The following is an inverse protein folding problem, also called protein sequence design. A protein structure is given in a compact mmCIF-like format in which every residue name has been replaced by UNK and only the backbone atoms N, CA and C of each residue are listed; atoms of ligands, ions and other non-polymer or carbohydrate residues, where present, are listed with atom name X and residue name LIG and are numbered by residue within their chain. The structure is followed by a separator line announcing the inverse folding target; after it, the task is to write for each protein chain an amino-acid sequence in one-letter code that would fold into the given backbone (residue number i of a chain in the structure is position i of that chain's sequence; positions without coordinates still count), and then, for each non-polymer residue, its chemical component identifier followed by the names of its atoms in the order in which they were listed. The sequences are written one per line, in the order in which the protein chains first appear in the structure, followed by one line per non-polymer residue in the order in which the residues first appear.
data_IF_983720147859
#
_entry.id   IF_983720147859
#
_cell.length_a   1.000
_cell.length_b   1.000
_cell.length_c   1.000
_cell.angle_alpha   90.00
_cell.angle_beta   90.00
_cell.angle_gamma   90.00
#
_symmetry.space_group_name_H-M   'P 1'
#
loop_
_entity.id
_entity.type
_entity.pdbx_description
1 polymer ?
#
# COMPACT_ATOMS: atom_id res chain seq x y z
N UNK A 1 12.41 -47.14 -77.01
CA UNK A 1 11.24 -46.44 -76.47
C UNK A 1 11.05 -47.01 -75.25
N UNK A 2 12.45 -45.97 -75.01
CA UNK A 2 12.25 -46.45 -72.84
C UNK A 2 13.36 -44.57 -72.59
N UNK A 3 12.67 -43.55 -72.51
CA UNK A 3 13.14 -42.35 -72.03
C UNK A 3 12.25 -41.25 -72.00
N UNK A 4 11.16 -41.59 -71.20
CA UNK A 4 10.42 -40.42 -70.80
C UNK A 4 9.74 -40.38 -69.00
N UNK A 5 10.13 -41.64 -68.22
CA UNK A 5 9.60 -41.58 -66.91
C UNK A 5 10.16 -41.19 -66.02
N UNK A 6 11.23 -40.29 -65.77
CA UNK A 6 12.12 -39.88 -64.85
C UNK A 6 11.74 -38.37 -64.29
N UNK A 7 11.31 -37.47 -65.40
CA UNK A 7 11.14 -35.92 -65.00
C UNK A 7 10.24 -35.84 -64.96
N UNK A 8 8.72 -36.20 -64.64
CA UNK A 8 7.81 -35.89 -63.79
C UNK A 8 7.81 -36.43 -62.59
N UNK A 9 8.11 -37.39 -61.52
CA UNK A 9 8.56 -37.42 -60.47
C UNK A 9 9.87 -36.39 -59.74
N UNK A 10 10.36 -35.38 -60.27
CA UNK A 10 11.15 -34.71 -59.17
C UNK A 10 10.60 -33.63 -58.94
N UNK A 11 9.57 -33.09 -60.57
CA UNK A 11 8.90 -31.80 -60.33
C UNK A 11 7.94 -31.89 -59.84
N UNK A 12 7.36 -33.01 -59.16
CA UNK A 12 5.86 -33.35 -58.71
C UNK A 12 6.39 -33.17 -56.89
N UNK A 13 7.38 -34.12 -56.73
CA UNK A 13 8.40 -34.19 -55.10
C UNK A 13 9.20 -32.66 -54.86
N UNK A 14 9.49 -31.51 -55.59
CA UNK A 14 9.90 -30.56 -55.46
C UNK A 14 8.67 -29.25 -55.22
N UNK A 15 7.64 -29.80 -56.20
CA UNK A 15 6.81 -28.76 -55.83
C UNK A 15 5.40 -29.29 -54.41
N UNK A 16 5.67 -30.59 -53.73
CA UNK A 16 5.53 -31.34 -52.97
C UNK A 16 5.75 -30.31 -51.50
N UNK A 17 7.53 -30.31 -51.46
CA UNK A 17 8.23 -29.80 -50.25
C UNK A 17 8.33 -28.49 -50.08
N UNK A 18 7.84 -27.84 -51.44
CA UNK A 18 7.64 -26.44 -51.41
C UNK A 18 6.30 -25.58 -50.79
N UNK A 19 5.42 -26.70 -50.98
CA UNK A 19 3.70 -26.50 -50.11
C UNK A 19 3.72 -26.73 -48.78
N UNK A 20 4.46 -27.74 -48.51
CA UNK A 20 5.09 -28.21 -46.44
C UNK A 20 5.52 -26.80 -45.58
N UNK A 21 6.15 -26.22 -46.44
CA UNK A 21 7.14 -25.27 -46.18
C UNK A 21 6.18 -23.88 -45.93
N UNK A 22 4.94 -23.75 -46.26
CA UNK A 22 4.25 -22.74 -45.93
C UNK A 22 3.01 -22.80 -45.07
N UNK A 23 2.91 -24.26 -44.35
CA UNK A 23 1.83 -24.06 -43.17
C UNK A 23 2.71 -24.46 -41.78
N UNK A 24 3.48 -23.30 -41.79
CA UNK A 24 4.46 -22.91 -40.74
C UNK A 24 2.53 -22.50 -39.40
N UNK A 25 2.68 -22.90 -38.70
CA UNK A 25 1.20 -22.58 -37.68
C UNK A 25 1.63 -21.10 -37.43
N UNK A 26 0.91 -20.04 -37.33
CA UNK A 26 0.75 -18.99 -37.26
C UNK A 26 0.62 -19.02 -35.47
N UNK A 27 1.31 -19.08 -34.99
CA UNK A 27 1.44 -19.43 -33.43
C UNK A 27 0.77 -17.89 -32.98
N UNK A 28 -0.31 -17.87 -32.63
CA UNK A 28 -1.27 -16.98 -32.31
C UNK A 28 -0.50 -16.18 -31.05
N UNK A 29 0.31 -15.32 -31.51
CA UNK A 29 1.12 -14.33 -30.15
C UNK A 29 -0.50 -14.14 -29.49
N UNK A 30 -0.50 -14.45 -28.58
CA UNK A 30 -1.65 -14.19 -27.58
C UNK A 30 -1.07 -13.08 -26.59
N UNK A 31 -1.34 -11.60 -27.08
CA UNK A 31 -0.60 -10.50 -26.13
C UNK A 31 -0.38 -10.82 -24.77
N UNK A 32 0.57 -10.81 -24.46
CA UNK A 32 0.80 -10.89 -22.85
C UNK A 32 -0.03 -10.20 -22.11
N UNK A 33 -0.75 -10.39 -20.85
CA UNK A 33 -1.44 -10.24 -20.43
C UNK A 33 -0.91 -10.71 -18.65
N UNK A 34 -1.50 -9.63 -17.75
CA UNK A 34 -1.20 -9.53 -16.35
C UNK A 34 -2.82 -9.49 -15.76
N UNK A 35 -3.04 -10.43 -14.98
CA UNK A 35 -4.51 -10.12 -14.04
C UNK A 35 -4.37 -9.54 -12.65
N UNK A 36 -4.35 -8.20 -12.45
CA UNK A 36 -3.95 -7.17 -11.07
C UNK A 36 -5.04 -6.85 -10.63
N UNK A 37 -4.88 -7.92 -9.36
CA UNK A 37 -6.49 -7.30 -8.07
C UNK A 37 -5.88 -6.19 -7.46
N UNK A 38 -6.38 -5.38 -7.46
CA UNK A 38 -6.62 -3.98 -6.57
C UNK A 38 -7.01 -3.31 -5.68
N UNK A 39 -6.80 -3.30 -4.57
CA UNK A 39 -7.70 -2.87 -2.95
C UNK A 39 -7.24 -0.80 -3.24
N UNK A 40 -6.44 -0.44 -4.63
CA UNK A 40 -5.84 0.55 -4.72
C UNK A 40 -7.15 1.49 -5.40
N UNK A 41 -7.73 2.63 -5.40
CA UNK A 41 -9.02 3.17 -5.73
C UNK A 41 -8.42 4.62 -6.47
N UNK A 42 -7.47 4.76 -6.87
CA UNK A 42 -7.00 5.85 -7.35
C UNK A 42 -6.85 6.23 -9.04
N UNK A 43 -7.76 7.19 -9.43
CA UNK A 43 -7.34 7.12 -11.06
C UNK A 43 -6.22 7.35 -11.40
N UNK A 44 -5.27 8.36 -10.72
CA UNK A 44 -4.00 8.09 -11.40
C UNK A 44 -3.28 6.89 -11.59
N UNK A 45 -3.48 5.84 -10.77
CA UNK A 45 -2.80 4.80 -11.36
C UNK A 45 -3.24 3.87 -12.08
N UNK A 46 -4.38 3.98 -13.18
CA UNK A 46 -4.83 4.11 -14.69
C UNK A 46 -3.54 4.33 -15.66
N UNK A 47 -2.71 5.90 -15.30
CA UNK A 47 -1.43 6.19 -16.32
C UNK A 47 -0.09 4.98 -15.50
N UNK A 48 0.15 4.44 -14.64
CA UNK A 48 0.95 3.40 -14.69
C UNK A 48 0.31 2.12 -15.27
N UNK A 49 -0.98 1.91 -15.30
CA UNK A 49 -1.24 1.03 -16.48
C UNK A 49 -0.96 0.21 -17.84
N UNK A 50 -1.31 1.79 -18.21
CA UNK A 50 -1.47 2.01 -19.64
C UNK A 50 0.32 2.31 -19.66
N UNK A 51 0.84 3.21 -19.14
CA UNK A 51 2.09 3.04 -19.42
C UNK A 51 3.29 1.92 -19.14
N UNK A 52 2.72 1.01 -18.23
CA UNK A 52 3.61 -0.52 -18.66
C UNK A 52 2.79 -1.07 -20.08
N UNK A 53 1.85 -1.19 -19.98
CA UNK A 53 1.19 -1.85 -21.49
C UNK A 53 2.07 -1.11 -22.69
N UNK A 54 1.91 -0.01 -22.87
CA UNK A 54 2.66 0.92 -24.02
C UNK A 54 4.29 0.36 -23.43
N UNK A 55 4.96 0.26 -22.54
CA UNK A 55 6.70 -0.24 -23.05
C UNK A 55 6.73 -1.45 -22.86
N UNK A 56 6.11 -2.51 -22.57
CA UNK A 56 6.50 -4.31 -22.53
C UNK A 56 5.27 -4.90 -23.69
N UNK A 57 4.17 -4.34 -23.84
CA UNK A 57 3.12 -4.93 -24.66
C UNK A 57 2.39 -5.60 -23.52
N UNK A 58 2.92 -5.87 -22.46
CA UNK A 58 1.20 -6.69 -21.15
C UNK A 58 0.36 -5.74 -20.94
N UNK A 59 -0.43 -6.89 -21.31
CA UNK A 59 -2.18 -5.61 -21.19
C UNK A 59 -2.30 -5.91 -19.35
N UNK A 60 -2.39 -5.03 -19.12
CA UNK A 60 -3.01 -4.77 -17.70
C UNK A 60 -4.64 -5.15 -17.58
N UNK A 61 -5.27 -6.29 -16.84
CA UNK A 61 -6.36 -6.73 -16.87
C UNK A 61 -6.92 -6.15 -14.99
N UNK A 62 -7.44 -5.05 -15.16
CA UNK A 62 -7.41 -4.58 -13.64
C UNK A 62 -9.17 -5.05 -12.80
N UNK A 63 -9.07 -5.47 -11.76
CA UNK A 63 -10.06 -5.58 -10.78
C UNK A 63 -10.40 -5.01 -9.72
N UNK A 64 -10.85 -4.33 -8.96
CA UNK A 64 -10.75 -3.25 -8.01
C UNK A 64 -11.83 -3.97 -7.13
N UNK A 65 -11.44 -3.90 -5.42
CA UNK A 65 -12.46 -4.57 -4.50
C UNK A 65 -11.41 -3.76 -3.33
N UNK A 66 -12.28 -4.10 -2.35
CA UNK A 66 -11.88 -4.11 -0.88
C UNK A 66 -10.76 -5.01 -0.19
N UNK A 67 -9.57 -4.83 0.03
CA UNK A 67 -8.62 -5.55 0.13
C UNK A 67 -9.08 -7.13 0.95
N UNK A 68 -9.87 -6.98 2.03
CA UNK A 68 -10.20 -8.19 2.58
C UNK A 68 -11.15 -8.94 1.32
N UNK A 69 -12.23 -8.20 0.59
CA UNK A 69 -12.59 -8.83 -0.38
C UNK A 69 -12.20 -9.34 -1.40
N UNK A 70 -11.03 -8.71 -1.69
CA UNK A 70 -9.99 -9.42 -2.50
C UNK A 70 -9.43 -10.49 -2.18
N UNK A 71 -8.87 -10.92 -0.78
CA UNK A 71 -8.27 -11.88 -0.10
C UNK A 71 -8.84 -12.87 -0.29
N UNK A 72 -10.36 -12.53 0.11
CA UNK A 72 -10.91 -13.77 0.39
C UNK A 72 -11.70 -14.50 -0.85
N UNK A 73 -11.32 -13.62 -1.87
CA UNK A 73 -12.12 -13.85 -3.46
C UNK A 73 -10.46 -14.97 -3.87
N UNK A 74 -9.14 -14.44 -3.65
CA UNK A 74 -8.30 -15.12 -4.08
C UNK A 74 -8.17 -16.88 -3.05
N UNK A 75 -8.76 -16.70 -2.18
CA UNK A 75 -8.81 -17.89 -1.74
C UNK A 75 -9.82 -19.16 -1.72
N UNK A 76 -10.86 -18.25 -2.10
CA UNK A 76 -12.24 -19.27 -2.19
C UNK A 76 -11.59 -19.99 -4.36
N UNK A 77 -10.92 -18.75 -5.34
CA UNK A 77 -11.12 -19.23 -6.38
C UNK A 77 -9.90 -20.44 -6.27
N UNK A 78 -8.78 -20.16 -5.46
CA UNK A 78 -7.41 -20.99 -5.37
C UNK A 78 -6.60 -21.59 -6.32
N UNK A 79 -6.45 -22.48 -6.54
CA UNK A 79 -5.38 -22.77 -7.78
C UNK A 79 -6.42 -22.23 -9.13
N UNK A 80 -7.39 -22.18 -8.72
CA UNK A 80 -7.89 -21.31 -10.75
C UNK A 80 -8.12 -19.85 -10.53
N UNK A 81 -7.48 -19.47 -9.46
CA UNK A 81 -7.74 -17.88 -9.43
C UNK A 81 -6.59 -17.29 -10.41
N UNK A 82 -7.39 -16.24 -11.34
CA UNK A 82 -6.91 -16.21 -12.52
C UNK A 82 -5.68 -14.74 -11.95
N UNK A 83 -5.88 -14.20 -10.97
CA UNK A 83 -4.84 -13.24 -10.10
C UNK A 83 -3.49 -13.31 -10.60
N UNK A 84 -2.78 -12.36 -10.87
CA UNK A 84 -1.40 -12.66 -11.06
C UNK A 84 -0.62 -11.56 -9.99
N UNK A 85 -1.50 -10.88 -9.40
CA UNK A 85 -1.02 -9.58 -8.22
C UNK A 85 -2.30 -9.35 -7.24
N UNK A 86 -1.60 -9.08 -6.60
CA UNK A 86 -2.77 -8.62 -5.13
C UNK A 86 -1.71 -7.26 -4.66
N UNK A 87 -2.15 -6.55 -5.00
CA UNK A 87 -2.21 -4.86 -4.43
C UNK A 87 -3.22 -4.53 -2.99
N UNK A 88 -2.46 -4.30 -1.65
CA UNK A 88 -3.30 -3.80 -1.00
C UNK A 88 -2.73 -2.83 -0.07
N UNK A 89 -3.57 -2.46 0.73
CA UNK A 89 -3.58 -1.43 1.71
C UNK A 89 -3.21 -1.68 3.34
N UNK A 90 -1.96 -1.13 3.80
CA UNK A 90 -1.54 -1.25 5.07
C UNK A 90 -0.84 -2.20 5.22
N UNK A 91 0.30 -3.04 5.61
CA UNK A 91 1.16 -4.25 6.24
C UNK A 91 0.44 -5.26 6.60
N UNK A 92 -0.44 -4.91 7.52
CA UNK A 92 -1.35 -6.10 8.63
C UNK A 92 -2.22 -6.62 7.57
N UNK A 93 -2.44 -6.33 6.08
CA UNK A 93 -3.27 -7.25 5.46
C UNK A 93 -2.35 -7.88 4.11
N UNK A 94 -1.42 -7.66 3.98
CA UNK A 94 0.16 -8.07 3.01
C UNK A 94 0.47 -9.33 3.89
N UNK A 95 0.35 -9.19 5.49
CA UNK A 95 1.07 -10.04 6.42
C UNK A 95 0.34 -11.22 6.18
N UNK A 96 -1.46 -11.34 6.52
CA UNK A 96 -2.59 -11.95 6.26
C UNK A 96 -2.74 -12.52 5.31
N UNK A 97 -2.46 -12.32 3.95
CA UNK A 97 -2.46 -12.80 3.09
C UNK A 97 -1.28 -13.46 2.50
N UNK A 98 0.09 -13.20 3.02
CA UNK A 98 0.67 -14.05 3.20
C UNK A 98 0.80 -15.26 3.62
N UNK A 99 -0.10 -15.22 5.21
CA UNK A 99 0.22 -16.68 6.39
C UNK A 99 -1.33 -17.38 5.90
N UNK A 100 -2.01 -16.66 5.55
CA UNK A 100 -3.01 -17.45 4.00
C UNK A 100 -2.64 -18.02 2.91
N UNK A 101 -1.21 -18.07 2.81
CA UNK A 101 -0.67 -18.97 1.58
C UNK A 101 -0.91 -17.87 0.18
N UNK A 102 -1.70 -17.24 0.43
CA UNK A 102 -1.95 -16.69 -1.19
C UNK A 102 -0.77 -16.17 -2.04
N UNK A 103 0.64 -15.68 -1.61
CA UNK A 103 1.56 -14.84 -2.15
C UNK A 103 2.71 -16.19 -2.66
N UNK A 104 3.40 -16.54 -3.42
CA UNK A 104 4.76 -16.76 -3.56
C UNK A 104 6.04 -16.17 -3.67
N UNK A 105 7.45 -16.66 -3.05
CA UNK A 105 8.48 -15.61 -2.86
C UNK A 105 9.12 -15.40 -4.48
N UNK A 106 9.16 -14.12 -4.59
CA UNK A 106 9.78 -13.44 -5.64
C UNK A 106 11.53 -13.49 -5.45
N UNK A 107 12.41 -13.80 -6.42
CA UNK A 107 13.72 -13.66 -6.26
C UNK A 107 14.05 -12.52 -7.20
N UNK A 108 14.30 -11.23 -7.14
CA UNK A 108 14.47 -9.71 -7.86
C UNK A 108 15.75 -9.33 -6.92
N UNK A 109 16.66 -9.04 -7.98
CA UNK A 109 17.64 -8.18 -7.98
C UNK A 109 17.30 -6.69 -8.05
N UNK A 110 16.38 -6.56 -8.82
CA UNK A 110 16.05 -4.86 -8.50
C UNK A 110 14.89 -4.51 -7.14
N UNK A 111 14.05 -5.27 -7.23
CA UNK A 111 13.14 -5.04 -5.99
C UNK A 111 14.04 -5.07 -4.30
N UNK A 112 15.19 -6.33 -4.47
CA UNK A 112 16.00 -6.14 -3.01
C UNK A 112 16.76 -4.78 -3.12
N UNK A 113 17.57 -4.60 -4.40
CA UNK A 113 17.96 -3.06 -4.43
C UNK A 113 17.48 -2.06 -4.36
N UNK A 114 15.92 -1.90 -4.55
CA UNK A 114 14.73 -0.63 -4.51
C UNK A 114 13.96 -0.61 -3.50
N UNK A 115 13.90 -1.86 -2.37
CA UNK A 115 12.33 -1.80 -1.40
C UNK A 115 13.36 -1.99 -0.14
N UNK A 116 13.33 -1.06 0.50
CA UNK A 116 14.34 -1.68 2.15
C UNK A 116 13.72 -2.92 2.78
N UNK A 117 14.17 -3.10 3.47
CA UNK A 117 14.54 -4.63 3.87
C UNK A 117 13.32 -4.39 5.16
N UNK A 118 12.76 -3.45 5.46
CA UNK A 118 11.84 -2.95 6.68
C UNK A 118 10.73 -2.34 5.90
N UNK A 119 10.39 -2.50 4.48
CA UNK A 119 9.09 -2.25 3.66
C UNK A 119 8.86 -3.64 3.16
N UNK A 120 9.32 -4.46 3.46
CA UNK A 120 9.21 -5.79 2.56
C UNK A 120 8.91 -6.90 3.52
N UNK A 121 8.17 -8.19 3.04
CA UNK A 121 8.20 -9.20 3.65
C UNK A 121 9.62 -10.10 3.98
N UNK A 122 10.18 -10.34 4.94
CA UNK A 122 11.31 -11.51 5.19
C UNK A 122 11.68 -12.39 4.13
N UNK A 123 10.76 -13.00 3.73
CA UNK A 123 10.58 -13.85 2.81
C UNK A 123 10.36 -13.73 1.37
N UNK A 124 10.31 -12.59 1.27
CA UNK A 124 9.88 -11.88 -0.16
C UNK A 124 8.99 -12.37 -0.74
N UNK A 125 7.75 -12.40 0.15
CA UNK A 125 6.62 -12.87 -0.06
C UNK A 125 5.66 -11.67 -0.79
N UNK A 126 5.85 -10.45 -0.05
CA UNK A 126 5.52 -9.10 -0.35
C UNK A 126 6.35 -7.92 -0.74
N UNK A 127 6.33 -6.73 -1.12
CA UNK A 127 6.92 -5.47 -1.32
C UNK A 127 6.20 -4.12 -0.79
N UNK A 128 6.43 -3.13 -0.64
CA UNK A 128 5.92 -1.97 -0.22
C UNK A 128 6.08 -1.66 -1.45
N UNK A 129 5.42 -0.42 -2.18
CA UNK A 129 4.99 0.08 -3.04
C UNK A 129 5.14 1.50 -2.62
N UNK A 130 4.87 2.25 -1.81
CA UNK A 130 4.28 3.71 -1.25
C UNK A 130 4.15 3.37 0.33
N UNK A 131 4.49 4.51 0.86
CA UNK A 131 4.58 4.94 2.34
C UNK A 131 3.77 5.46 2.57
N UNK A 132 2.92 6.16 4.21
CA UNK A 132 2.69 6.92 4.76
C UNK A 132 2.86 7.17 5.79
N UNK A 133 2.93 8.23 7.00
CA UNK A 133 3.36 8.53 8.11
C UNK A 133 2.19 8.35 8.58
N UNK A 134 2.08 8.00 10.01
CA UNK A 134 0.78 8.49 11.04
C UNK A 134 1.33 9.53 11.60
N UNK A 135 0.97 10.54 11.44
CA UNK A 135 1.59 11.87 11.66
C UNK A 135 0.42 12.67 13.49
N UNK A 136 1.12 13.11 14.08
CA UNK A 136 0.04 13.79 15.14
C UNK A 136 -0.56 15.56 14.37
N UNK A 137 -2.06 15.76 14.63
CA UNK A 137 -2.71 16.76 14.09
C UNK A 137 -3.23 17.48 15.12
N UNK A 138 -2.76 18.41 15.19
CA UNK A 138 -3.12 19.80 15.90
C UNK A 138 -4.02 20.96 15.63
N UNK A 139 -4.74 21.38 16.62
CA UNK A 139 -4.79 22.75 16.14
C UNK A 139 -4.50 24.36 16.47
N UNK A 140 -3.87 24.88 15.85
CA UNK A 140 -2.94 25.84 15.73
C UNK A 140 -3.42 26.68 16.66
N UNK A 141 -4.78 27.48 16.78
CA UNK A 141 -5.02 28.56 17.52
C UNK A 141 -5.75 27.75 19.24
N UNK A 142 -5.72 26.36 19.56
CA UNK A 142 -6.18 26.48 20.81
C UNK A 142 -5.05 26.79 21.92
N UNK A 143 -3.85 27.04 21.93
CA UNK A 143 -3.06 27.47 22.27
C UNK A 143 -2.36 25.94 23.74
N UNK A 144 -2.31 24.86 22.80
CA UNK A 144 -2.38 23.61 23.51
C UNK A 144 -0.83 22.74 23.08
N UNK A 145 -0.33 22.43 24.25
CA UNK A 145 1.54 22.00 24.16
C UNK A 145 1.07 20.86 22.78
N UNK A 146 2.27 21.54 21.76
CA UNK A 146 2.57 20.65 20.70
C UNK A 146 3.04 19.36 21.08
N UNK A 147 2.19 17.99 21.09
CA UNK A 147 2.79 16.38 21.62
C UNK A 147 4.06 16.30 20.21
N UNK A 148 5.36 15.77 21.02
CA UNK A 148 6.99 15.30 20.70
C UNK A 148 6.37 14.07 19.78
N UNK A 149 5.77 12.83 20.67
CA UNK A 149 5.37 11.50 20.42
C UNK A 149 4.02 11.36 20.85
N UNK A 150 3.82 10.34 20.65
CA UNK A 150 2.61 9.38 20.51
C UNK A 150 2.19 9.40 22.00
N UNK A 151 3.19 8.93 23.40
CA UNK A 151 2.86 8.73 24.67
C UNK A 151 2.10 10.46 25.03
N UNK A 152 2.99 11.23 24.70
CA UNK A 152 2.28 12.40 25.15
C UNK A 152 0.88 12.81 24.83
N UNK A 153 0.31 12.09 24.00
CA UNK A 153 -1.11 11.93 23.98
C UNK A 153 -2.07 11.61 25.34
N UNK A 154 -1.04 10.99 25.99
CA UNK A 154 -1.74 10.03 27.48
C UNK A 154 -1.77 11.46 28.20
N UNK A 155 -1.12 12.89 28.35
CA UNK A 155 -0.76 13.40 29.21
C UNK A 155 -1.99 14.10 29.54
N UNK A 156 -2.53 14.50 30.93
CA UNK A 156 -3.80 15.35 31.20
C UNK A 156 -4.33 16.26 30.27
N UNK A 157 -3.32 17.23 29.93
CA UNK A 157 -3.71 18.77 29.39
C UNK A 157 -4.32 18.14 28.06
N UNK A 158 -4.62 17.05 27.35
CA UNK A 158 -4.82 16.66 26.05
C UNK A 158 -6.33 15.68 26.61
N UNK A 159 -7.02 15.81 27.81
CA UNK A 159 -8.32 15.62 28.60
C UNK A 159 -9.61 16.16 27.53
N UNK A 160 -10.15 15.66 27.28
CA UNK A 160 -11.71 15.79 26.37
C UNK A 160 -10.61 16.57 25.09
N UNK A 161 -9.51 16.25 24.46
CA UNK A 161 -9.05 16.79 23.45
C UNK A 161 -8.97 16.05 21.99
N UNK A 162 -8.28 15.00 22.74
CA UNK A 162 -8.32 13.48 21.52
C UNK A 162 -9.56 13.17 20.44
N UNK A 163 -9.36 13.16 19.32
CA UNK A 163 -10.21 12.29 18.32
C UNK A 163 -9.63 11.33 17.66
N UNK A 164 -10.17 10.03 17.88
CA UNK A 164 -9.60 8.91 17.32
C UNK A 164 -10.54 8.50 16.22
N UNK A 165 -10.48 7.15 15.53
CA UNK A 165 -11.16 6.66 14.63
C UNK A 165 -11.26 4.94 15.55
N UNK A 166 -12.69 4.54 15.32
CA UNK A 166 -12.66 3.15 15.83
C UNK A 166 -11.32 1.92 15.98
N UNK A 167 -10.86 1.55 17.27
CA UNK A 167 -10.08 0.63 17.53
C UNK A 167 -10.06 -0.85 16.52
N UNK A 168 -11.02 -0.84 15.36
CA UNK A 168 -11.51 -1.82 14.20
C UNK A 168 -10.69 -1.23 13.10
N UNK A 169 -10.25 -0.09 12.97
CA UNK A 169 -9.39 1.05 11.85
C UNK A 169 -8.16 0.26 11.66
N UNK A 170 -8.35 -0.56 10.57
CA UNK A 170 -6.88 -1.14 10.13
C UNK A 170 -5.75 -0.56 10.67
N UNK A 171 -5.83 1.00 10.73
CA UNK A 171 -4.37 1.62 10.68
C UNK A 171 -4.36 2.32 11.96
N UNK A 172 -5.16 2.19 12.67
CA UNK A 172 -4.91 2.10 14.46
C UNK A 172 -4.35 0.68 14.85
N UNK A 173 -4.56 -0.31 14.88
CA UNK A 173 -4.74 -1.71 14.72
C UNK A 173 -2.48 -1.86 14.59
N UNK A 174 -2.21 -1.07 13.22
CA UNK A 174 -1.05 -1.05 12.78
C UNK A 174 -0.38 -0.20 13.49
N UNK A 175 -0.72 0.76 14.14
CA UNK A 175 0.14 2.00 14.68
C UNK A 175 0.13 1.12 16.00
N UNK A 176 -0.75 0.46 16.98
CA UNK A 176 -0.81 -0.52 18.37
C UNK A 176 0.11 -1.08 18.14
N UNK A 177 0.02 -2.23 17.08
CA UNK A 177 1.09 -3.32 16.63
C UNK A 177 2.26 -2.56 16.75
N UNK A 178 2.97 -1.57 15.89
CA UNK A 178 4.57 -1.23 16.05
C UNK A 178 4.71 -0.69 17.31
N UNK A 179 3.55 0.10 18.54
CA UNK A 179 3.66 0.50 20.00
C UNK A 179 4.46 -0.66 20.73
N UNK A 180 3.40 -1.69 20.58
CA UNK A 180 3.59 -3.46 21.24
C UNK A 180 4.80 -3.43 21.03
N UNK A 181 5.69 -3.88 19.56
CA UNK A 181 7.35 -3.96 19.15
C UNK A 181 8.36 -3.54 19.54
N UNK A 182 7.83 -2.13 19.73
CA UNK A 182 8.74 -0.73 20.11
C UNK A 182 8.88 -0.77 21.85
N UNK A 183 7.81 -0.69 22.35
CA UNK A 183 7.71 -0.31 23.95
C UNK A 183 6.94 -1.78 24.75
N UNK A 184 6.89 -2.49 24.13
CA UNK A 184 6.45 -3.62 24.76
C UNK A 184 4.78 -3.73 25.09
N UNK A 185 4.24 -4.29 25.46
CA UNK A 185 2.41 -4.81 25.34
C UNK A 185 2.41 -4.21 26.70
N UNK A 186 2.55 -4.21 27.80
CA UNK A 186 2.46 -3.38 28.89
C UNK A 186 2.62 -1.59 28.92
N UNK A 187 3.34 -0.97 28.10
CA UNK A 187 3.43 0.28 27.85
C UNK A 187 2.46 0.55 26.85
N UNK A 188 2.12 -0.45 25.77
CA UNK A 188 1.10 0.15 24.64
C UNK A 188 -0.29 -0.12 25.51
N UNK A 189 -0.44 -0.73 26.27
CA UNK A 189 -1.97 -1.16 26.70
C UNK A 189 -1.92 0.15 27.65
N UNK A 190 -1.30 0.60 28.88
CA UNK A 190 -1.04 2.07 29.50
C UNK A 190 -1.29 2.91 28.26
N UNK A 191 -0.96 3.41 27.39
CA UNK A 191 -0.95 4.29 26.02
C UNK A 191 -2.20 4.42 25.50
N UNK A 192 -2.61 3.08 25.39
CA UNK A 192 -3.92 3.05 24.85
C UNK A 192 -5.50 3.19 26.11
N UNK A 193 -5.40 3.06 27.31
CA UNK A 193 -6.16 3.56 28.32
C UNK A 193 -5.58 4.97 28.71
N UNK A 194 -4.46 5.92 28.29
CA UNK A 194 -3.87 7.11 28.94
C UNK A 194 -5.21 7.84 27.76
N UNK A 195 -4.74 7.13 26.09
CA UNK A 195 -5.75 7.98 25.03
C UNK A 195 -7.45 7.88 25.27
N UNK A 196 -7.33 6.78 25.66
CA UNK A 196 -8.80 6.77 25.83
C UNK A 196 -9.68 8.04 27.14
N UNK A 197 -8.89 8.04 27.99
CA UNK A 197 -9.32 8.72 28.94
C UNK A 197 -9.62 10.18 28.51
N UNK A 198 -8.52 10.41 27.15
CA UNK A 198 -8.64 12.15 26.35
C UNK A 198 -9.34 11.77 25.68
N UNK A 199 -10.16 11.62 25.65
CA UNK A 199 -11.16 11.22 24.02
C UNK A 199 -12.20 12.58 24.78
N UNK A 200 -11.91 12.92 23.45
CA UNK A 200 -13.28 14.32 22.86
C UNK A 200 -14.94 13.82 23.06
N UNK A 201 -14.37 12.86 22.33
CA UNK A 201 -16.17 11.89 21.82
C UNK A 201 -15.87 10.58 21.81
N UNK A 202 -16.81 9.45 21.37
CA UNK A 202 -16.38 8.43 20.96
C UNK A 202 -15.81 8.31 19.64
N UNK A 203 -14.52 7.14 19.36
CA UNK A 203 -13.97 6.94 17.91
C UNK A 203 -15.04 6.88 17.09
N UNK A 204 -15.10 7.83 15.74
CA UNK A 204 -16.07 7.46 14.78
C UNK A 204 -14.89 8.70 13.40
N UNK A 205 -15.99 8.07 12.07
CA UNK A 205 -15.57 8.55 11.15
C UNK A 205 -13.93 8.11 10.38
N UNK A 206 -13.39 8.50 9.79
CA UNK A 206 -12.37 8.29 8.86
C UNK A 206 -11.15 9.57 8.94
N UNK A 207 -9.78 9.54 8.69
CA UNK A 207 -8.97 10.35 8.80
C UNK A 207 -9.29 11.64 8.70
N UNK A 208 -10.19 12.09 7.69
CA UNK A 208 -10.52 13.12 7.56
C UNK A 208 -11.41 13.63 7.91
N UNK A 209 -12.48 13.08 8.67
CA UNK A 209 -13.46 13.56 9.45
C UNK A 209 -12.80 14.03 10.48
N UNK A 210 -11.52 13.61 11.00
CA UNK A 210 -11.08 13.82 12.28
C UNK A 210 -9.77 14.85 11.81
N UNK A 211 -9.44 15.19 11.03
CA UNK A 211 -9.14 16.31 10.10
C UNK A 211 -9.79 17.91 10.41
N UNK A 212 -11.16 17.57 10.22
CA UNK A 212 -11.91 18.57 9.83
C UNK A 212 -12.44 18.70 11.65
N UNK A 213 -12.37 17.83 12.16
CA UNK A 213 -12.91 17.99 13.53
C UNK A 213 -11.87 18.56 14.58
N UNK A 214 -10.78 18.33 14.36
CA UNK A 214 -9.49 19.28 14.94
C UNK A 214 -9.78 20.60 14.22
N UNK A 215 -9.71 20.82 13.44
CA UNK A 215 -10.24 22.06 12.62
C UNK A 215 -11.47 22.79 12.98
N UNK A 216 -12.40 22.38 13.38
CA UNK A 216 -14.05 23.38 13.59
C UNK A 216 -13.05 23.16 15.55
N UNK A 217 -12.47 22.47 16.04
CA UNK A 217 -12.37 22.69 17.39
C UNK A 217 -13.29 21.74 18.34
N UNK A 218 -13.53 20.72 17.67
CA UNK A 218 -14.56 19.44 18.24
C UNK A 218 -13.23 19.00 18.90
N UNK A 219 -12.18 18.71 18.39
CA UNK A 219 -10.89 18.30 19.28
C UNK A 219 -9.84 19.03 19.13
N UNK A 220 -8.53 19.17 19.62
CA UNK A 220 -7.67 19.80 19.79
C UNK A 220 -6.43 18.99 19.21
N UNK A 221 -6.42 17.69 19.27
CA UNK A 221 -5.45 16.95 18.42
C UNK A 221 -6.03 15.50 17.99
N UNK A 222 -5.46 15.30 16.72
CA UNK A 222 -6.08 13.21 16.26
C UNK A 222 -4.81 13.01 15.73
N UNK A 223 -4.56 11.47 15.70
CA UNK A 223 -3.59 11.23 14.77
C UNK A 223 -4.24 10.56 13.44
N UNK A 224 -3.85 10.96 12.37
CA UNK A 224 -4.07 10.53 10.58
C UNK A 224 -2.90 10.11 9.93
N UNK A 225 -3.34 9.81 8.64
CA UNK A 225 -2.12 9.35 7.85
C UNK A 225 -1.80 10.91 7.39
N UNK A 226 -0.58 10.93 6.46
CA UNK A 226 -0.49 12.45 6.09
C UNK A 226 -1.03 12.53 4.46
N UNK A 227 -1.41 11.21 3.94
CA UNK A 227 -2.13 11.51 2.24
C UNK A 227 -3.10 12.14 2.92
N UNK A 228 -4.00 12.15 3.61
CA UNK A 228 -5.51 12.98 3.95
C UNK A 228 -5.18 14.14 3.98
N UNK A 229 -4.07 14.45 4.78
CA UNK A 229 -3.68 15.77 4.89
C UNK A 229 -3.17 16.27 3.54
N UNK A 230 -2.48 15.90 2.72
CA UNK A 230 -2.00 15.94 1.17
C UNK A 230 -3.40 16.12 0.26
N UNK A 231 -4.23 15.54 0.70
CA UNK A 231 -5.17 15.75 -0.46
C UNK A 231 -6.20 16.83 -0.04
N UNK A 232 -6.31 17.39 0.60
CA UNK A 232 -6.94 18.25 1.66
C UNK A 232 -6.17 20.03 1.42
N UNK A 233 -4.55 19.94 0.93
CA UNK A 233 -3.86 20.95 0.57
C UNK A 233 -3.98 20.87 -0.78
N UNK A 234 -3.90 19.42 -1.62
CA UNK A 234 -3.88 19.81 -2.92
C UNK A 234 -5.27 19.98 -3.99
N UNK A 235 -6.35 20.16 -2.55
CA UNK A 235 -7.79 20.86 -3.14
C UNK A 235 -8.02 22.20 -3.22
N UNK A 236 -8.62 22.20 -4.81
CA UNK A 236 -9.15 23.35 -4.89
C UNK A 236 -10.19 23.91 -4.37
N UNK A 237 -11.05 23.15 -3.12
CA UNK A 237 -12.13 23.70 -2.44
C UNK A 237 -11.89 24.88 -1.68
N UNK A 238 -11.98 25.51 -1.65
CA UNK A 238 -11.78 26.74 -0.23
C UNK A 238 -12.34 26.00 0.93
N UNK A 239 -13.40 25.46 1.15
CA UNK A 239 -13.39 24.87 2.44
C UNK A 239 -12.35 23.66 3.01
N UNK A 240 -11.90 23.54 1.95
CA UNK A 240 -10.60 22.25 2.95
C UNK A 240 -9.38 23.12 2.77
N UNK A 241 -8.96 24.30 2.08
CA UNK A 241 -7.84 25.28 2.67
C UNK A 241 -8.30 26.19 3.85
N UNK A 242 -9.62 25.96 4.39
CA UNK A 242 -9.80 26.77 5.19
C UNK A 242 -9.61 25.62 6.85
N UNK A 243 -10.06 24.21 5.89
CA UNK A 243 -9.77 23.45 7.13
C UNK A 243 -7.55 23.46 7.46
N UNK A 244 -7.34 23.28 6.33
CA UNK A 244 -5.97 23.07 6.27
C UNK A 244 -5.42 24.15 7.40
N UNK A 245 -5.71 25.70 6.48
CA UNK A 245 -5.14 26.75 7.29
C UNK A 245 -4.71 26.57 8.94
N UNK A 246 -5.97 25.47 9.49
CA UNK A 246 -6.34 25.83 10.87
C UNK A 246 -5.82 24.72 11.69
N UNK A 247 -4.71 23.98 10.74
CA UNK A 247 -3.96 22.46 11.11
C UNK A 247 -2.65 22.74 11.24
N UNK A 248 -1.97 22.43 12.35
CA UNK A 248 -0.52 21.69 12.43
C UNK A 248 -0.22 20.11 12.50
N UNK A 249 1.07 19.68 11.65
CA UNK A 249 1.57 18.48 11.75
C UNK A 249 2.61 18.41 12.78
N UNK A 250 3.03 17.29 13.41
CA UNK A 250 4.19 17.20 14.14
C UNK A 250 4.30 15.41 13.42
N UNK A 251 5.31 15.49 13.11
CA UNK A 251 6.25 13.55 13.05
C UNK A 251 6.61 13.04 14.06
N UNK A 252 5.79 12.42 14.88
CA UNK A 252 5.68 12.28 16.36
C UNK A 252 7.29 11.26 16.45
N UNK A 253 8.29 11.07 17.68
CA UNK A 253 9.42 10.64 17.95
C UNK A 253 10.85 10.62 17.39
N UNK A 254 10.70 11.82 17.12
CA UNK A 254 11.92 12.51 16.30
C UNK A 254 13.27 12.34 16.52
N UNK A 255 13.35 12.55 17.86
CA UNK A 255 14.25 11.70 18.91
C UNK A 255 14.44 11.12 19.23
N UNK A 256 13.78 9.89 19.23
CA UNK A 256 13.24 8.87 19.29
C UNK A 256 13.45 7.38 18.06
N UNK A 257 12.57 6.82 18.42
CA UNK A 257 12.24 5.72 17.31
C UNK A 257 11.98 5.97 15.99
N UNK A 258 11.62 7.10 15.44
CA UNK A 258 10.60 8.15 14.57
C UNK A 258 9.64 7.48 14.76
N UNK A 259 8.93 8.42 13.33
CA UNK A 259 7.63 8.34 13.26
C UNK A 259 6.98 7.19 12.76
N UNK A 260 5.85 6.30 12.96
CA UNK A 260 5.72 5.25 12.33
C UNK A 260 4.62 5.10 11.11
N UNK A 261 5.63 4.29 9.95
CA UNK A 261 5.00 4.81 8.69
C UNK A 261 4.58 3.06 8.45
N UNK A 262 3.31 3.41 7.59
CA UNK A 262 2.67 2.08 6.98
C UNK A 262 2.47 2.45 5.24
N UNK A 263 2.62 1.02 4.65
CA UNK A 263 2.41 1.09 3.39
C UNK A 263 1.74 0.45 2.07
N UNK A 264 1.45 0.99 0.93
CA UNK A 264 0.84 -0.04 0.32
C UNK A 264 1.54 -0.35 -0.68
N UNK A 265 1.34 -2.29 -0.53
CA UNK A 265 1.76 -3.15 -0.80
C UNK A 265 1.55 -4.27 -1.96
N UNK A 266 2.42 -5.11 -2.71
CA UNK A 266 1.96 -5.58 -3.71
C UNK A 266 2.65 -7.10 -3.62
N UNK A 267 1.91 -8.24 -3.59
CA UNK A 267 2.62 -9.89 -3.80
C UNK A 267 2.19 -10.23 -5.00
N UNK A 268 3.34 -11.12 -5.52
CA UNK A 268 2.33 -12.18 -6.52
C UNK A 268 1.81 -13.51 -6.13
N UNK A 269 1.08 -13.46 -6.50
CA UNK A 269 0.12 -14.50 -6.25
C UNK A 269 0.67 -16.09 -6.21
N UNK A 270 0.28 -16.94 -5.81
CA UNK A 270 1.20 -18.25 -5.36
C UNK A 270 0.61 -19.03 -6.74
N UNK A 271 -0.70 -18.87 -7.53
CA UNK A 271 -0.96 -19.48 -8.74
C UNK A 271 -0.82 -18.56 -10.04
N UNK A 272 -0.10 -17.74 -9.38
CA UNK A 272 -0.17 -16.51 -10.92
C UNK A 272 -0.12 -17.20 -12.60
N UNK A 273 -1.04 -16.86 -12.84
CA UNK A 273 -0.56 -17.73 -15.09
C UNK A 273 0.29 -17.19 -14.91
N UNK A 274 0.32 -16.00 -15.22
CA UNK A 274 1.76 -14.66 -16.02
C UNK A 274 2.75 -14.22 -14.70
N UNK A 275 3.45 -15.46 -14.02
CA UNK A 275 4.42 -14.97 -12.95
C UNK A 275 5.40 -13.63 -13.68
N UNK A 276 5.48 -14.06 -14.66
CA UNK A 276 6.96 -13.38 -15.14
C UNK A 276 6.40 -11.98 -15.37
N UNK A 277 5.19 -11.80 -16.11
CA UNK A 277 4.63 -10.25 -16.33
C UNK A 277 4.04 -9.88 -14.84
N UNK A 278 4.13 -10.50 -13.76
CA UNK A 278 3.93 -10.09 -12.60
C UNK A 278 4.98 -9.90 -11.50
N UNK A 279 6.10 -10.05 -11.95
CA UNK A 279 7.53 -9.80 -11.35
C UNK A 279 7.66 -8.59 -12.22
N UNK A 280 7.75 -8.66 -13.68
CA UNK A 280 7.82 -6.72 -13.92
C UNK A 280 7.06 -6.33 -13.98
N UNK A 281 5.98 -6.41 -13.62
CA UNK A 281 5.27 -5.50 -13.38
C UNK A 281 5.53 -4.63 -12.07
N UNK A 282 5.93 -5.62 -10.54
CA UNK A 282 6.10 -5.39 -9.52
C UNK A 282 7.58 -4.19 -9.70
N UNK A 283 8.27 -5.22 -10.50
CA UNK A 283 9.51 -4.22 -10.68
C UNK A 283 9.59 -2.82 -11.09
N UNK A 284 8.54 -2.27 -11.65
CA UNK A 284 7.78 -1.36 -12.77
C UNK A 284 7.37 -0.50 -11.87
N UNK A 285 6.50 -0.78 -11.14
CA UNK A 285 6.10 0.28 -10.02
C UNK A 285 7.22 0.24 -8.60
N UNK A 286 7.96 -0.18 -8.62
CA UNK A 286 8.99 0.35 -8.14
C UNK A 286 10.18 1.42 -8.65
N UNK A 287 10.27 1.89 -9.99
CA UNK A 287 10.62 2.61 -10.82
C UNK A 287 10.48 4.40 -10.64
N UNK A 288 11.67 5.42 -10.86
CA UNK A 288 11.21 6.73 -10.67
C UNK A 288 10.03 7.05 -10.66
N UNK A 289 9.48 6.57 -12.30
CA UNK A 289 8.54 7.34 -12.87
C UNK A 289 7.22 6.74 -12.17
N UNK A 290 6.64 5.43 -11.35
CA UNK A 290 5.96 5.23 -10.72
C UNK A 290 6.19 5.68 -9.25
N UNK A 291 7.46 5.75 -9.03
CA UNK A 291 7.17 6.21 -7.55
C UNK A 291 6.65 8.02 -7.24
N UNK A 292 6.95 8.47 -8.61
CA UNK A 292 6.71 10.04 -8.87
C UNK A 292 5.01 9.86 -9.19
N UNK A 293 4.45 9.43 -9.18
CA UNK A 293 3.36 9.18 -9.93
C UNK A 293 2.08 9.07 -8.73
N UNK A 294 3.13 7.95 -7.87
CA UNK A 294 2.40 7.53 -6.34
C UNK A 294 2.47 9.23 -5.23
N UNK A 295 3.83 9.76 -5.01
CA UNK A 295 3.98 10.81 -4.65
C UNK A 295 2.92 12.20 -5.19
N UNK A 296 2.79 12.35 -6.40
CA UNK A 296 2.07 13.60 -7.24
C UNK A 296 0.81 13.56 -7.27
N UNK A 297 0.44 12.05 -7.67
CA UNK A 297 -0.96 11.61 -7.51
C UNK A 297 -1.58 11.51 -6.60
N UNK A 298 -0.84 10.43 -5.67
CA UNK A 298 -1.64 9.94 -4.60
C UNK A 298 -1.59 10.63 -3.13
N UNK A 299 -0.68 11.52 -3.03
CA UNK A 299 0.26 12.44 -2.04
C UNK A 299 0.41 10.87 -0.75
N UNK A 300 1.35 9.78 -1.18
CA UNK A 300 1.80 9.15 -0.74
C UNK A 300 3.45 9.05 -0.67
N UNK A 301 4.27 9.15 0.04
CA UNK A 301 6.27 8.87 0.26
C UNK A 301 5.88 7.61 -0.71
N UNK A 302 6.98 7.96 -1.54
CA UNK A 302 7.64 6.78 -2.27
C UNK A 302 8.64 6.58 -1.50
N UNK A 303 8.98 4.88 -2.00
CA UNK A 303 10.07 4.09 -1.35
C UNK A 303 11.30 4.21 -1.65
N UNK A 304 11.37 4.66 -3.18
CA UNK A 304 12.12 5.02 -3.82
C UNK A 304 12.77 6.49 -4.17
N UNK A 305 13.57 7.61 -3.92
CA UNK A 305 13.41 8.87 -4.56
C UNK A 305 13.36 9.68 -3.23
N UNK A 306 12.66 10.95 -3.92
CA UNK A 306 12.14 11.92 -2.90
C UNK A 306 10.67 12.04 -3.05
N UNK A 307 9.94 12.59 -1.70
CA UNK A 307 8.72 12.89 -2.32
C UNK A 307 8.72 14.35 -2.90
N UNK A 308 7.49 14.33 -3.37
CA UNK A 308 7.32 15.34 -4.51
C UNK A 308 5.85 16.31 -4.13
N UNK A 309 4.94 17.05 -4.54
CA UNK A 309 3.81 17.49 -4.77
C UNK A 309 3.70 17.85 -3.36
N UNK A 310 2.67 17.94 -3.16
CA UNK A 310 1.95 18.52 -1.51
C UNK A 310 2.53 17.45 -0.05
N UNK A 311 2.58 16.44 -0.63
CA UNK A 311 3.32 15.71 0.71
C UNK A 311 4.85 16.32 1.02
N UNK A 312 4.93 16.48 -0.34
CA UNK A 312 6.83 17.06 0.07
C UNK A 312 7.06 18.59 1.26
N UNK A 313 5.83 19.33 1.13
CA UNK A 313 5.75 20.32 2.12
C UNK A 313 5.39 20.26 3.69
N UNK A 314 5.18 18.89 3.72
CA UNK A 314 5.50 18.69 5.08
C UNK A 314 6.57 18.36 5.90
N UNK A 315 7.61 17.92 4.68
CA UNK A 315 9.16 18.46 5.47
C UNK A 315 10.14 16.80 5.60
N UNK A 316 10.85 16.43 5.39
CA UNK A 316 11.65 15.42 5.93
C UNK A 316 11.24 14.66 7.35
N UNK A 317 11.56 13.52 7.55
CA UNK A 317 11.07 13.49 9.25
C UNK A 317 11.96 12.07 8.80
N UNK A 318 12.12 11.23 10.08
CA UNK A 318 12.83 10.26 10.23
C UNK A 318 11.84 8.69 10.69
N UNK A 319 12.23 8.18 9.74
CA UNK A 319 11.06 6.63 9.71
C UNK A 319 11.40 5.82 10.86
N UNK A 320 10.62 5.67 11.61
CA UNK A 320 10.41 4.07 12.46
C UNK A 320 10.48 3.17 11.59
N UNK A 321 11.94 2.10 11.79
CA UNK A 321 12.27 0.91 11.13
C UNK A 321 11.45 -0.04 11.67
N UNK A 322 10.83 -0.09 12.05
CA UNK A 322 9.88 -1.75 12.50
C UNK A 322 9.77 -2.65 11.20
N UNK A 323 10.08 -3.47 10.79
CA UNK A 323 9.42 -4.24 9.49
C UNK A 323 7.91 -4.39 9.73
N UNK A 324 7.31 -3.91 8.58
CA UNK A 324 6.20 -3.63 8.33
C UNK A 324 4.98 -5.14 8.21
N UNK A 325 6.05 -6.34 8.36
CA UNK A 325 4.98 -7.50 8.61
C UNK A 325 4.74 -7.72 10.16
N UNK A 326 5.46 -7.21 11.05
CA UNK A 326 5.35 -7.50 12.35
C UNK A 326 3.99 -6.38 12.77
N UNK A 327 3.45 -5.73 11.80
CA UNK A 327 2.39 -4.85 12.58
C UNK A 327 0.86 -6.18 12.21
N UNK A 328 1.41 -7.07 11.03
CA UNK A 328 0.10 -8.43 11.34
C UNK A 328 0.38 -9.28 12.42
N UNK A 329 1.83 -9.41 12.21
CA UNK A 329 2.26 -10.70 13.68
C UNK A 329 1.46 -10.06 14.76
N UNK A 330 1.42 -8.66 15.18
CA UNK A 330 1.13 -8.03 16.45
C UNK A 330 -0.43 -7.46 16.37
N UNK A 331 -1.06 -7.75 15.22
CA UNK A 331 -2.97 -7.48 15.18
C UNK A 331 -3.54 -7.72 16.17
N UNK A 332 -3.60 -9.38 16.45
CA UNK A 332 -4.37 -9.82 17.39
C UNK A 332 -4.11 -9.59 19.26
N UNK A 333 -2.84 -9.46 19.30
CA UNK A 333 -2.38 -8.29 20.54
C UNK A 333 -3.26 -7.18 20.77
N UNK A 334 -2.92 -6.10 19.35
CA UNK A 334 -3.56 -5.08 19.56
C UNK A 334 -4.94 -4.95 19.55
N UNK A 335 -5.66 -5.32 18.94
CA UNK A 335 -7.47 -5.74 19.38
C UNK A 335 -7.61 -6.08 20.81
N UNK A 336 -6.95 -7.16 21.32
CA UNK A 336 -7.13 -7.14 23.14
C UNK A 336 -6.92 -6.08 23.60
N UNK A 337 -5.44 -5.40 23.65
CA UNK A 337 -5.36 -4.09 24.32
C UNK A 337 -5.93 -3.05 23.51
N UNK A 338 -7.01 -2.77 22.57
CA UNK A 338 -7.92 -2.22 22.68
C UNK A 338 -9.26 -2.41 23.36
N UNK A 339 -9.55 -3.79 23.40
CA UNK A 339 -11.07 -3.82 24.52
C UNK A 339 -10.32 -4.00 25.50
N UNK A 340 -9.79 -3.75 25.70
CA UNK A 340 -8.47 -3.94 27.57
C UNK A 340 -9.17 -2.66 28.29
N UNK A 341 -8.52 -1.62 27.47
CA UNK A 341 -8.22 -0.06 27.24
C UNK A 341 -10.13 0.83 27.32
N UNK A 342 -11.01 -0.18 26.29
CA UNK A 342 -12.23 0.35 26.22
C UNK A 342 -12.03 1.39 24.84
N UNK A 343 -11.35 1.13 24.00
CA UNK A 343 -11.13 1.73 22.46
C UNK A 343 -12.36 1.03 21.47
N UNK A 344 -13.28 2.07 21.05
CA UNK A 344 -14.55 1.17 20.23
C UNK A 344 -14.68 1.83 19.25
#
# INVERSE_FOLDING_TARGET
MVENRSHLSETMIRSLMLALLLLSPLASITAAELNLYSARHYDTDFSLYERFTEETGIKVNLIEGGSDALIERILAEGELSPADILITVDAGRLWRAAEAGIFQQVDSATLDARVPEYLRDPDNLWFGLSKRARVIVYRKDEGLRVPANYEDLTNSEYRSRVCMRSSSNIYNLSLLAGLIETTGAAAAQRWAEGVVQNFARRPQGNDTAQLRAVASGECGVTVANTYYLGRLMASDDPADKAVVAKLGIVFPDQDGRGTHINISGAGVTRYAPNRAAAIQFVEYLTSEFAQRLFAEGNNEYPIVGRATGPIAELGDFKEDQVNAATYGKRQAQAVMIYDRAGWR
#
